data_IF_436071817927
#
_entry.id   IF_436071817927
#
_cell.length_a   1.000
_cell.length_b   1.000
_cell.length_c   1.000
_cell.angle_alpha   90.00
_cell.angle_beta   90.00
_cell.angle_gamma   90.00
#
_symmetry.space_group_name_H-M   'P 1'
#
loop_
_entity.id
_entity.type
_entity.pdbx_description
1 polymer ?
#
# COMPACT_ATOMS: atom_id res chain seq x y z
N UNK A 1 -55.93 -5.91 44.97
CA UNK A 1 -55.12 -6.15 45.03
C UNK A 1 -54.41 -6.07 43.83
N UNK A 2 -53.95 -5.28 43.32
CA UNK A 2 -53.70 -5.38 41.42
C UNK A 2 -52.05 -5.31 41.66
N UNK A 3 -51.51 -6.27 40.81
CA UNK A 3 -49.99 -6.69 40.79
C UNK A 3 -49.64 -6.14 39.66
N UNK A 4 -48.96 -4.68 39.52
CA UNK A 4 -48.12 -4.60 38.53
C UNK A 4 -46.88 -5.04 38.38
N UNK A 5 -47.11 -5.44 36.96
CA UNK A 5 -45.72 -6.33 36.38
C UNK A 5 -44.90 -5.15 35.89
N UNK A 6 -43.90 -5.01 36.59
CA UNK A 6 -43.00 -3.82 35.31
C UNK A 6 -42.77 -4.98 34.33
N UNK A 7 -42.76 -4.73 33.41
CA UNK A 7 -42.00 -4.70 32.18
C UNK A 7 -40.36 -4.37 32.56
N UNK A 8 -39.51 -4.74 32.71
CA UNK A 8 -38.09 -4.49 31.84
C UNK A 8 -37.65 -4.61 31.14
N UNK A 9 -37.52 -3.75 30.30
CA UNK A 9 -37.27 -3.70 28.71
C UNK A 9 -35.66 -3.83 28.79
N UNK A 10 -34.74 -4.95 28.63
CA UNK A 10 -33.59 -4.73 28.39
C UNK A 10 -32.93 -4.03 27.07
N UNK A 11 -32.72 -2.84 27.19
CA UNK A 11 -32.09 -2.10 26.58
C UNK A 11 -30.85 -2.41 25.69
N UNK A 12 -30.89 -3.35 24.79
CA UNK A 12 -29.33 -3.64 23.96
C UNK A 12 -28.81 -2.66 23.14
N UNK A 13 -27.71 -1.79 23.97
CA UNK A 13 -27.35 -1.10 23.91
C UNK A 13 -26.22 -1.74 22.20
N UNK A 14 -26.38 -1.71 21.04
CA UNK A 14 -26.07 -1.99 20.06
C UNK A 14 -23.98 -1.38 19.92
N UNK A 15 -23.64 -1.73 20.44
CA UNK A 15 -22.05 -1.17 20.05
C UNK A 15 -21.95 -1.19 18.58
N UNK A 16 -22.47 -0.49 17.64
CA UNK A 16 -21.85 -0.50 16.26
C UNK A 16 -20.55 0.01 16.36
N UNK A 17 -19.05 -1.29 16.35
CA UNK A 17 -18.18 -0.74 16.19
C UNK A 17 -17.60 -0.40 14.63
N UNK A 18 -17.62 0.98 14.38
CA UNK A 18 -17.19 2.26 13.60
C UNK A 18 -15.86 0.72 13.01
N UNK A 19 -15.69 0.25 12.54
CA UNK A 19 -14.14 -0.09 11.95
C UNK A 19 -14.44 0.98 11.30
N UNK A 20 -13.66 1.62 10.84
CA UNK A 20 -12.76 2.85 10.34
C UNK A 20 -12.68 1.88 9.02
N UNK A 21 -12.85 1.64 8.07
CA UNK A 21 -12.69 1.10 6.48
C UNK A 21 -11.91 1.87 5.91
N UNK A 22 -11.29 2.99 6.35
CA UNK A 22 -11.01 4.25 6.09
C UNK A 22 -9.12 4.29 5.48
N UNK A 23 -8.73 3.24 5.71
CA UNK A 23 -7.27 3.21 5.35
C UNK A 23 -6.96 1.83 4.39
N UNK A 24 -7.69 1.34 4.39
CA UNK A 24 -7.65 0.26 3.28
C UNK A 24 -8.01 1.02 1.47
N UNK A 25 -7.26 1.61 1.23
CA UNK A 25 -7.62 2.49 -0.26
C UNK A 25 -7.07 1.27 -1.81
N UNK A 26 -7.45 1.17 -2.98
CA UNK A 26 -6.81 0.64 -4.04
C UNK A 26 -5.54 1.01 -4.47
N UNK A 27 -4.21 0.29 -4.62
CA UNK A 27 -3.22 0.37 -4.95
C UNK A 27 -3.16 0.64 -6.59
N UNK A 28 -3.90 -0.06 -7.20
CA UNK A 28 -3.61 -0.80 -8.33
C UNK A 28 -3.93 0.60 -9.47
N UNK A 29 -3.08 1.10 -10.32
CA UNK A 29 -3.31 2.23 -10.59
C UNK A 29 -0.91 2.84 -11.40
N UNK A 30 -1.46 4.29 -11.67
CA UNK A 30 0.05 4.50 -12.24
C UNK A 30 0.29 6.06 -11.10
N UNK A 31 1.62 5.67 -10.48
CA UNK A 31 2.14 6.71 -9.20
C UNK A 31 3.48 7.03 -9.68
N UNK A 32 3.74 8.30 -9.45
CA UNK A 32 5.03 9.42 -9.87
C UNK A 32 6.22 9.90 -8.77
N UNK A 33 7.09 9.62 -8.63
CA UNK A 33 8.32 10.56 -7.85
C UNK A 33 8.24 11.57 -8.97
N UNK A 34 8.57 12.83 -8.06
CA UNK A 34 9.08 13.04 -8.96
C UNK A 34 10.78 13.87 -9.49
N UNK A 35 11.46 12.31 -9.05
CA UNK A 35 12.55 12.19 -9.49
C UNK A 35 12.65 11.28 -10.80
N UNK A 36 11.78 10.89 -11.32
CA UNK A 36 11.54 10.26 -12.77
C UNK A 36 11.16 8.46 -12.30
N UNK A 37 10.90 8.44 -10.89
CA UNK A 37 10.93 7.39 -11.33
C UNK A 37 9.22 7.00 -11.61
N UNK A 38 8.47 5.77 -11.89
CA UNK A 38 7.05 5.87 -11.58
C UNK A 38 6.89 3.90 -11.48
N UNK A 39 5.62 3.66 -10.86
CA UNK A 39 5.21 2.30 -10.29
C UNK A 39 3.65 2.33 -10.51
N UNK A 40 3.39 1.34 -11.90
CA UNK A 40 2.11 1.06 -12.41
C UNK A 40 2.02 -0.44 -11.66
N UNK A 41 0.83 -0.53 -10.95
CA UNK A 41 0.26 -1.51 -10.19
C UNK A 41 -1.06 -2.06 -10.90
N UNK A 42 -1.33 -3.36 -11.43
CA UNK A 42 -2.09 -4.18 -12.51
C UNK A 42 -3.12 -4.78 -10.93
N UNK A 43 -4.73 -5.00 -11.23
CA UNK A 43 -5.21 -5.63 -10.01
C UNK A 43 -5.33 -7.28 -10.02
N UNK A 44 -4.35 -7.56 -11.22
CA UNK A 44 -3.91 -8.94 -10.89
C UNK A 44 -2.68 -9.24 -10.15
N UNK A 45 -2.15 -8.53 -9.51
CA UNK A 45 -0.86 -8.22 -8.73
C UNK A 45 -0.03 -8.12 -9.45
N UNK A 46 -0.20 -7.80 -10.56
CA UNK A 46 1.86 -7.15 -11.49
C UNK A 46 1.94 -5.94 -11.24
N UNK A 47 3.62 -5.75 -11.46
CA UNK A 47 3.58 -4.36 -11.19
C UNK A 47 4.40 -4.38 -12.34
N UNK A 48 5.03 -2.85 -12.45
CA UNK A 48 6.05 -2.17 -13.52
C UNK A 48 6.69 -0.82 -13.14
N UNK A 49 7.99 -1.09 -12.68
CA UNK A 49 8.75 -0.44 -12.50
C UNK A 49 9.73 0.53 -13.58
N UNK A 50 9.07 1.91 -13.67
CA UNK A 50 9.63 2.43 -14.80
C UNK A 50 10.64 3.37 -14.29
N UNK A 51 12.43 3.62 -14.80
CA UNK A 51 12.98 4.81 -13.98
C UNK A 51 13.61 5.65 -15.61
N UNK A 52 12.96 6.62 -16.06
CA UNK A 52 13.36 7.18 -16.46
C UNK A 52 14.95 8.01 -17.10
N UNK A 53 15.61 7.61 -17.74
CA UNK A 53 16.76 8.03 -18.56
C UNK A 53 16.94 9.13 -19.33
N UNK A 54 16.72 10.32 -19.84
CA UNK A 54 17.00 11.12 -20.51
C UNK A 54 15.09 10.96 -21.26
N UNK A 55 15.36 10.40 -22.55
CA UNK A 55 13.57 10.75 -23.47
C UNK A 55 13.44 8.89 -23.26
N UNK A 56 13.81 7.96 -22.57
CA UNK A 56 13.90 6.59 -22.62
C UNK A 56 13.24 5.81 -21.30
N UNK A 57 12.85 4.83 -20.95
CA UNK A 57 12.23 4.47 -19.66
C UNK A 57 13.23 2.98 -19.74
N UNK A 58 13.86 2.60 -18.31
CA UNK A 58 14.06 1.17 -18.45
C UNK A 58 13.08 0.42 -17.52
N UNK A 59 12.43 -0.55 -18.04
CA UNK A 59 11.09 -1.33 -17.46
C UNK A 59 11.43 -2.30 -16.49
N UNK A 60 11.40 -2.38 -15.32
CA UNK A 60 11.60 -3.89 -13.89
C UNK A 60 9.55 -4.25 -14.06
N UNK A 61 10.05 -5.42 -14.57
CA UNK A 61 8.54 -6.33 -14.44
C UNK A 61 8.76 -7.54 -13.00
N UNK A 62 7.91 -7.36 -11.83
CA UNK A 62 7.78 -7.69 -11.07
C UNK A 62 5.90 -8.10 -10.45
N UNK A 63 6.48 -8.82 -9.66
CA UNK A 63 4.79 -8.45 -8.52
C UNK A 63 4.87 -7.92 -7.13
N UNK A 64 3.70 -7.83 -7.08
CA UNK A 64 3.54 -6.88 -5.93
C UNK A 64 2.50 -7.52 -4.89
N UNK A 65 2.67 -7.48 -3.44
CA UNK A 65 1.80 -8.25 -2.39
C UNK A 65 1.30 -6.96 -1.30
N UNK A 66 0.22 -6.45 -1.21
CA UNK A 66 -0.68 -4.88 -0.55
C UNK A 66 -1.37 -5.46 0.68
N UNK A 67 -0.63 -5.15 1.44
CA UNK A 67 -1.93 -5.32 3.42
C UNK A 67 -2.01 -4.12 3.52
N UNK A 68 -3.29 -3.61 3.34
CA UNK A 68 -3.47 -2.40 3.83
C UNK A 68 -4.53 -2.86 5.38
N UNK A 69 -4.62 -3.79 5.73
CA UNK A 69 -4.85 -4.16 7.31
C UNK A 69 -3.58 -4.28 8.14
N UNK A 70 -2.39 -4.48 7.36
CA UNK A 70 -1.24 -4.11 8.80
C UNK A 70 -1.10 -3.16 9.16
N UNK A 71 0.27 -2.99 10.29
CA UNK A 71 0.04 -1.56 10.79
C UNK A 71 1.56 -1.57 10.96
N UNK A 72 2.73 -0.83 10.60
CA UNK A 72 2.47 -0.39 9.15
C UNK A 72 1.71 -1.10 8.05
N UNK A 73 0.87 0.06 7.33
CA UNK A 73 0.71 -1.07 5.98
C UNK A 73 1.92 -1.49 5.04
N UNK A 74 1.65 -2.92 4.98
CA UNK A 74 2.59 -3.40 4.13
C UNK A 74 2.62 -3.56 2.30
N UNK A 75 3.81 -3.42 1.69
CA UNK A 75 3.94 -3.66 0.14
C UNK A 75 4.96 -4.13 0.23
N UNK A 76 5.18 -5.53 -0.49
CA UNK A 76 5.75 -6.55 -1.29
C UNK A 76 6.55 -6.10 -2.48
N UNK A 77 7.56 -6.11 -3.11
CA UNK A 77 8.10 -5.93 -4.07
C UNK A 77 8.78 -7.38 -4.72
N UNK A 78 8.13 -8.24 -5.09
CA UNK A 78 9.04 -9.47 -5.53
C UNK A 78 8.82 -10.55 -6.96
N UNK A 79 9.74 -11.12 -7.26
CA UNK A 79 9.41 -12.17 -8.53
C UNK A 79 9.68 -11.47 -9.76
N UNK A 80 11.10 -10.21 -9.27
CA UNK A 80 11.70 -9.32 -10.48
C UNK A 80 12.02 -10.50 -11.72
N UNK A 81 11.84 -10.12 -12.82
CA UNK A 81 11.89 -10.75 -13.87
C UNK A 81 12.66 -10.12 -14.69
N UNK A 82 13.54 -8.71 -14.45
CA UNK A 82 14.54 -8.12 -14.72
C UNK A 82 15.76 -7.03 -14.03
N UNK A 83 16.60 -6.83 -14.02
CA UNK A 83 16.79 -5.69 -13.39
C UNK A 83 17.45 -5.77 -12.27
N UNK A 84 18.05 -5.04 -11.40
CA UNK A 84 19.46 -5.78 -10.18
C UNK A 84 18.58 -6.26 -9.41
N UNK A 85 17.30 -6.13 -8.74
CA UNK A 85 16.83 -7.21 -7.88
C UNK A 85 16.25 -8.72 -8.65
N UNK A 86 16.44 -9.08 -8.99
CA UNK A 86 16.21 -10.28 -9.91
C UNK A 86 16.64 -11.35 -8.77
N UNK A 87 16.06 -12.15 -8.18
CA UNK A 87 16.14 -13.15 -7.16
C UNK A 87 16.01 -12.45 -5.84
N UNK A 88 15.86 -10.87 -5.47
CA UNK A 88 15.30 -10.56 -4.24
C UNK A 88 13.79 -10.13 -4.08
N UNK A 89 13.58 -9.75 -2.97
CA UNK A 89 12.25 -8.93 -2.82
C UNK A 89 12.49 -7.78 -1.91
N UNK A 90 11.82 -6.60 -2.63
CA UNK A 90 11.86 -5.53 -1.71
C UNK A 90 10.50 -5.97 -0.36
N UNK A 91 11.16 -5.36 0.88
CA UNK A 91 9.84 -5.54 1.61
C UNK A 91 9.73 -4.03 1.99
N UNK A 92 8.65 -3.65 2.11
CA UNK A 92 8.32 -2.29 2.49
C UNK A 92 7.12 -2.04 3.37
N UNK A 93 7.01 -0.65 3.48
CA UNK A 93 6.40 0.17 4.24
C UNK A 93 5.46 1.20 3.77
N UNK A 94 3.80 1.33 3.75
CA UNK A 94 3.62 2.39 3.13
C UNK A 94 3.09 3.34 3.79
N UNK A 95 2.36 4.29 3.67
CA UNK A 95 1.85 5.27 4.31
C UNK A 95 1.23 6.47 3.63
N UNK A 96 -0.45 6.78 3.52
CA UNK A 96 -1.15 7.27 2.54
C UNK A 96 -0.94 8.70 2.90
N UNK A 97 -0.71 9.94 2.18
CA UNK A 97 -0.60 11.50 2.49
C UNK A 97 -1.34 11.85 2.27
N UNK A 98 -2.51 11.69 1.30
CA UNK A 98 -3.66 12.40 0.73
C UNK A 98 -4.56 11.12 0.10
N UNK A 99 -5.35 11.46 -0.41
CA UNK A 99 -5.79 10.56 -1.13
C UNK A 99 -5.49 10.14 -2.91
N UNK A 100 -4.42 11.08 -2.96
CA UNK A 100 -3.38 10.98 -4.13
C UNK A 100 -2.30 10.47 -3.91
N UNK A 101 -1.87 10.48 -2.92
CA UNK A 101 -0.28 10.17 -2.79
C UNK A 101 0.47 9.21 -1.55
N UNK A 102 1.03 8.60 -1.44
CA UNK A 102 1.85 7.67 -0.53
C UNK A 102 3.24 7.57 -0.50
N UNK A 103 3.81 7.69 0.94
CA UNK A 103 5.20 7.40 0.84
C UNK A 103 5.38 5.98 1.06
N UNK A 104 6.29 5.70 0.62
CA UNK A 104 6.69 4.17 0.70
C UNK A 104 8.54 3.97 1.15
N UNK A 105 8.87 3.23 1.86
CA UNK A 105 10.25 2.85 2.06
C UNK A 105 10.53 1.25 2.63
N UNK A 106 11.32 0.70 1.41
CA UNK A 106 11.76 -1.04 1.47
C UNK A 106 13.53 -1.12 1.96
N UNK A 107 12.90 -2.40 1.85
CA UNK A 107 15.00 -2.81 2.57
C UNK A 107 14.99 -4.04 1.38
N UNK A 108 15.73 -4.63 0.44
CA UNK A 108 16.54 -5.52 -0.09
C UNK A 108 16.42 -6.79 0.61
N UNK A 109 15.99 -7.80 0.67
CA UNK A 109 16.29 -9.02 1.33
C UNK A 109 15.63 -10.22 0.35
N UNK A 110 15.85 -11.23 1.08
CA UNK A 110 15.09 -13.13 1.32
C UNK A 110 14.21 -13.07 2.15
N UNK A 111 14.07 -11.82 3.30
CA UNK A 111 13.11 -12.53 4.38
C UNK A 111 12.39 -11.36 5.05
N UNK A 112 11.04 -11.19 5.14
CA UNK A 112 10.39 -10.73 5.98
C UNK A 112 11.22 -9.53 7.02
N UNK A 113 11.39 -10.12 7.58
CA UNK A 113 12.50 -9.62 8.89
C UNK A 113 13.20 -8.40 8.51
N UNK A 114 13.75 -8.54 7.29
CA UNK A 114 14.12 -7.05 7.41
C UNK A 114 13.50 -5.53 6.99
N UNK A 115 12.18 -5.62 6.80
CA UNK A 115 10.77 -5.18 6.55
C UNK A 115 11.47 -3.38 7.24
N UNK A 116 11.52 -2.52 7.40
CA UNK A 116 11.85 -1.12 8.15
C UNK A 116 10.31 -1.06 8.98
N UNK A 117 10.98 -0.66 9.88
CA UNK A 117 9.53 0.16 10.93
C UNK A 117 9.40 1.53 10.63
N UNK A 118 9.91 2.14 10.34
CA UNK A 118 9.65 3.73 10.43
C UNK A 118 9.98 3.91 9.50
N UNK A 119 9.18 5.41 8.92
CA UNK A 119 10.15 6.07 7.47
C UNK A 119 11.26 6.92 8.33
N UNK A 120 11.88 7.14 6.98
CA UNK A 120 13.34 7.97 7.39
C UNK A 120 13.39 9.20 6.05
N UNK A 121 14.06 10.55 6.43
CA UNK A 121 13.55 11.24 5.19
C UNK A 121 14.59 10.74 3.70
N UNK A 122 15.59 10.07 4.29
CA UNK A 122 16.34 9.41 3.35
C UNK A 122 15.85 8.53 2.32
N UNK A 123 15.32 7.44 2.83
CA UNK A 123 14.92 6.31 2.28
C UNK A 123 13.59 6.31 1.76
N UNK A 124 12.85 7.32 1.88
CA UNK A 124 11.30 7.22 2.08
C UNK A 124 11.06 7.86 0.54
N UNK A 125 10.35 7.24 -0.46
CA UNK A 125 10.24 7.85 -1.67
C UNK A 125 8.60 8.24 -1.49
N UNK A 126 8.47 9.44 -1.78
CA UNK A 126 7.03 10.09 -2.21
C UNK A 126 6.21 9.71 -3.36
N UNK A 127 5.38 8.78 -3.88
CA UNK A 127 4.27 8.73 -4.76
C UNK A 127 3.37 9.47 -4.82
N UNK A 128 2.74 10.14 -6.34
CA UNK A 128 1.67 10.94 -6.18
C UNK A 128 0.86 10.23 -7.41
N UNK A 129 -0.31 9.97 -7.56
CA UNK A 129 -1.35 9.62 -8.50
C UNK A 129 -1.24 10.29 -9.84
N UNK A 130 -0.83 9.51 -11.10
CA UNK A 130 -1.16 10.20 -12.25
C UNK A 130 -2.57 9.60 -13.01
N UNK A 131 -3.10 10.73 -13.46
CA UNK A 131 -4.56 10.74 -13.75
C UNK A 131 -4.78 10.64 -15.29
N UNK A 132 -5.35 9.58 -15.66
CA UNK A 132 -5.51 9.09 -17.13
C UNK A 132 -4.25 8.43 -17.78
N UNK A 133 -3.39 7.22 -16.34
CA UNK A 133 -2.90 6.75 -16.63
C UNK A 133 -3.72 5.38 -17.19
N UNK A 134 -4.05 5.15 -18.15
CA UNK A 134 -5.19 3.75 -18.58
C UNK A 134 -4.25 3.53 -19.69
N UNK A 135 -4.10 2.17 -19.33
CA UNK A 135 -3.97 1.35 -20.92
C UNK A 135 -2.41 0.26 -19.96
#
# INVERSE_FOLDING_TARGET
MQKRHLLFFPLFLFFSACRSASDCRELPGHWTTHEGQELVFAPDGSALWLTKFGSQYDTVRMRFQFDCAARPITLDLSDFKNGPHTGKSLFGILDWSSDSSFRFRYEVGSQPAVRPREFDAEQTQKYSWVPGGSN
#
